data_IF_163775447296
#
_entry.id   IF_163775447296
#
_cell.length_a   1.000
_cell.length_b   1.000
_cell.length_c   1.000
_cell.angle_alpha   90.00
_cell.angle_beta   90.00
_cell.angle_gamma   90.00
#
_symmetry.space_group_name_H-M   'P 1'
#
loop_
_entity.id
_entity.type
_entity.pdbx_description
1 polymer ?
#
# COMPACT_ATOMS: atom_id res chain seq x y z
N UNK A 1 -27.40 -54.82 3.95
CA UNK A 1 -27.38 -53.84 5.38
C UNK A 1 -26.16 -53.39 5.83
N UNK A 2 -25.87 -52.14 6.08
CA UNK A 2 -24.81 -51.39 6.15
C UNK A 2 -24.14 -51.65 7.38
N UNK A 3 -22.52 -52.30 7.35
CA UNK A 3 -22.03 -52.45 8.23
C UNK A 3 -21.17 -51.55 8.70
N UNK A 4 -20.68 -51.04 9.86
CA UNK A 4 -20.05 -50.04 9.96
C UNK A 4 -18.59 -50.35 10.00
N UNK A 5 -17.72 -49.93 9.39
CA UNK A 5 -16.87 -50.29 8.96
C UNK A 5 -15.26 -49.02 9.94
N UNK A 6 -14.34 -49.84 10.36
CA UNK A 6 -13.32 -48.65 11.01
C UNK A 6 -11.80 -49.23 10.85
N UNK A 7 -11.87 -47.99 10.94
CA UNK A 7 -9.88 -47.90 10.13
C UNK A 7 -9.15 -46.74 10.69
N UNK A 8 -7.94 -46.90 10.65
CA UNK A 8 -6.71 -46.12 11.58
C UNK A 8 -6.64 -45.12 10.44
N UNK A 9 -7.12 -43.69 10.57
CA UNK A 9 -6.84 -42.25 9.85
C UNK A 9 -6.03 -41.56 10.59
N UNK A 10 -5.19 -40.65 10.30
CA UNK A 10 -4.50 -39.43 10.04
C UNK A 10 -5.43 -37.77 9.98
N UNK A 11 -5.64 -37.16 11.50
CA UNK A 11 -6.20 -35.76 10.89
C UNK A 11 -5.01 -35.39 10.69
N UNK A 12 -4.89 -34.35 9.71
CA UNK A 12 -4.12 -33.02 9.14
C UNK A 12 -4.79 -32.12 9.16
N UNK A 13 -4.26 -30.93 9.54
CA UNK A 13 -4.88 -29.77 10.29
C UNK A 13 -3.68 -28.75 9.67
N UNK A 14 -4.63 -27.27 8.69
CA UNK A 14 -3.62 -26.23 8.06
C UNK A 14 -4.51 -25.23 8.01
N UNK A 15 -3.72 -24.06 8.14
CA UNK A 15 -4.65 -22.90 7.34
C UNK A 15 -4.01 -22.36 6.33
N UNK A 16 -4.89 -21.66 5.58
CA UNK A 16 -4.80 -21.30 3.93
C UNK A 16 -5.39 -20.04 4.18
N UNK A 17 -4.52 -19.53 3.28
CA UNK A 17 -5.43 -17.70 3.08
C UNK A 17 -6.80 -18.29 2.10
N UNK A 18 -7.36 -17.42 1.85
CA UNK A 18 -9.24 -17.74 1.33
C UNK A 18 -8.88 -17.74 -0.41
N UNK A 19 -7.94 -17.22 -0.85
CA UNK A 19 -7.66 -17.00 -2.58
C UNK A 19 -7.02 -17.98 -2.52
N UNK A 20 -6.31 -18.84 -2.28
CA UNK A 20 -5.69 -19.67 -2.39
C UNK A 20 -6.30 -21.23 -2.45
N UNK A 21 -7.65 -21.13 -1.50
CA UNK A 21 -8.44 -22.43 -1.11
C UNK A 21 -8.43 -23.49 -2.43
N UNK A 22 -8.55 -22.75 -3.52
CA UNK A 22 -9.16 -23.87 -4.46
C UNK A 22 -8.00 -24.90 -4.89
N UNK A 23 -6.89 -23.53 -4.87
CA UNK A 23 -5.75 -24.47 -5.52
C UNK A 23 -4.79 -25.64 -4.33
N UNK A 24 -5.20 -25.20 -3.27
CA UNK A 24 -4.72 -26.01 -2.21
C UNK A 24 -5.55 -27.28 -2.00
N UNK A 25 -6.52 -27.59 -2.14
CA UNK A 25 -7.89 -28.36 -2.09
C UNK A 25 -7.56 -29.11 -3.54
N UNK A 26 -7.15 -28.63 -4.61
CA UNK A 26 -7.03 -29.58 -5.78
C UNK A 26 -5.88 -30.12 -5.49
N UNK A 27 -4.56 -29.86 -4.88
CA UNK A 27 -3.24 -30.03 -4.57
C UNK A 27 -3.53 -31.60 -3.89
N UNK A 28 -4.35 -31.23 -2.83
CA UNK A 28 -4.30 -32.28 -1.55
C UNK A 28 -5.69 -33.54 -2.10
N UNK A 29 -6.32 -33.20 -2.93
CA UNK A 29 -7.11 -34.59 -3.68
C UNK A 29 -6.01 -34.57 -4.83
N UNK A 30 -5.75 -34.58 -5.00
CA UNK A 30 -4.37 -34.64 -5.76
C UNK A 30 -3.20 -35.94 -5.51
N UNK A 31 -3.22 -35.82 -4.30
CA UNK A 31 -1.91 -36.16 -3.55
C UNK A 31 -2.55 -37.30 -2.46
N UNK A 32 -3.83 -37.21 -2.33
CA UNK A 32 -4.47 -38.09 -1.37
C UNK A 32 -4.89 -39.65 -2.19
N UNK A 33 -4.57 -40.53 -1.06
CA UNK A 33 -4.41 -41.84 -1.68
C UNK A 33 -5.83 -42.46 -2.16
N UNK A 34 -6.65 -41.73 -1.55
CA UNK A 34 -8.18 -42.06 -1.77
C UNK A 34 -8.88 -41.51 -3.05
N UNK A 35 -9.82 -41.58 -3.62
CA UNK A 35 -10.26 -41.17 -4.72
C UNK A 35 -11.29 -40.12 -4.15
N UNK A 36 -11.97 -40.56 -3.18
CA UNK A 36 -12.94 -39.67 -2.66
C UNK A 36 -12.55 -39.22 -0.79
N UNK A 37 -12.18 -38.10 -0.80
CA UNK A 37 -11.13 -37.57 0.48
C UNK A 37 -12.02 -36.97 1.39
N UNK A 38 -12.58 -37.56 2.33
CA UNK A 38 -13.23 -36.57 3.76
C UNK A 38 -12.18 -35.15 4.05
N UNK A 39 -12.72 -33.88 3.83
CA UNK A 39 -12.00 -32.91 4.43
C UNK A 39 -13.12 -31.98 4.56
N UNK A 40 -12.87 -30.80 5.58
CA UNK A 40 -13.38 -29.83 5.66
C UNK A 40 -13.00 -28.25 5.76
N UNK A 41 -13.12 -27.16 5.45
CA UNK A 41 -12.73 -26.13 5.78
C UNK A 41 -13.82 -25.11 6.44
N UNK A 42 -13.26 -24.63 7.54
CA UNK A 42 -13.72 -23.95 8.60
C UNK A 42 -13.24 -22.70 8.27
N UNK A 43 -13.89 -20.92 8.51
CA UNK A 43 -13.50 -19.77 8.23
C UNK A 43 -12.98 -19.27 9.70
N UNK A 44 -12.29 -19.10 9.79
CA UNK A 44 -11.12 -18.63 11.02
C UNK A 44 -11.51 -16.73 11.16
N UNK A 45 -11.27 -16.41 12.47
CA UNK A 45 -11.12 -14.90 12.66
C UNK A 45 -9.56 -14.76 12.65
N UNK A 46 -9.02 -15.50 12.22
CA UNK A 46 -7.38 -14.84 11.83
C UNK A 46 -7.45 -14.13 10.71
N UNK A 47 -6.69 -12.31 11.59
CA UNK A 47 -6.18 -11.86 10.36
C UNK A 47 -5.65 -11.84 9.56
N UNK A 48 -4.91 -11.81 8.30
CA UNK A 48 -4.54 -11.81 7.04
C UNK A 48 -4.29 -10.66 7.04
N UNK A 49 -2.59 -10.92 5.71
CA UNK A 49 -2.00 -9.11 6.01
C UNK A 49 -2.94 -7.75 5.80
N UNK A 50 -3.08 -7.30 5.91
CA UNK A 50 -4.05 -5.90 5.89
C UNK A 50 -3.52 -5.24 4.97
N UNK A 51 -3.79 -4.98 3.66
CA UNK A 51 -3.95 -3.50 2.88
C UNK A 51 -4.64 -2.16 3.61
N UNK A 52 -4.23 -1.25 2.85
CA UNK A 52 -4.54 0.22 3.07
C UNK A 52 -3.69 1.00 2.24
N UNK A 53 -4.66 2.40 1.81
CA UNK A 53 -3.95 3.26 1.25
C UNK A 53 -2.96 4.14 1.90
N UNK A 54 -3.16 4.33 3.09
CA UNK A 54 -2.54 5.41 3.58
C UNK A 54 -0.77 4.18 4.11
N UNK A 55 0.13 4.74 4.04
CA UNK A 55 1.63 4.39 4.53
C UNK A 55 2.53 5.20 5.75
N UNK A 56 2.54 4.64 6.77
CA UNK A 56 2.97 5.78 8.14
C UNK A 56 3.95 5.05 8.27
N UNK A 57 5.08 6.00 8.94
CA UNK A 57 6.82 5.78 9.12
C UNK A 57 7.15 6.54 10.05
N UNK A 58 8.02 6.30 10.64
CA UNK A 58 9.35 7.17 11.72
C UNK A 58 9.87 7.97 10.85
N UNK A 59 10.21 9.38 11.00
CA UNK A 59 11.57 10.24 10.89
C UNK A 59 13.18 10.03 12.04
N UNK A 60 13.79 9.40 11.76
CA UNK A 60 14.39 9.17 12.79
C UNK A 60 16.15 9.81 11.97
N UNK A 61 16.94 10.82 12.52
CA UNK A 61 15.53 12.09 13.33
C UNK A 61 14.35 12.45 13.00
N UNK A 62 13.93 12.72 13.75
CA UNK A 62 13.08 13.89 13.98
C UNK A 62 13.09 15.64 12.91
N UNK A 63 12.45 15.95 12.04
CA UNK A 63 12.95 17.24 11.20
C UNK A 63 11.54 18.20 11.69
N UNK A 64 12.04 19.50 11.10
CA UNK A 64 11.50 20.39 11.39
C UNK A 64 10.16 20.33 10.06
N UNK A 65 9.00 20.56 9.87
CA UNK A 65 8.29 20.49 8.77
C UNK A 65 8.63 21.03 7.37
N UNK A 66 9.17 22.84 7.91
CA UNK A 66 10.17 23.18 6.27
C UNK A 66 11.45 22.04 5.94
N UNK A 67 12.12 21.61 6.33
CA UNK A 67 12.98 20.50 6.12
C UNK A 67 12.13 19.67 5.70
N UNK A 68 11.41 18.74 5.80
CA UNK A 68 10.67 17.76 5.01
C UNK A 68 9.34 18.54 4.00
N UNK A 69 9.12 19.55 4.23
CA UNK A 69 8.91 20.26 2.25
C UNK A 69 10.04 20.35 1.38
N UNK A 70 11.20 20.39 1.94
CA UNK A 70 13.05 20.51 1.13
C UNK A 70 12.74 19.16 0.50
N UNK A 71 12.54 18.17 1.77
CA UNK A 71 12.88 16.86 0.64
C UNK A 71 11.58 16.06 0.40
N UNK A 72 10.54 16.73 0.47
CA UNK A 72 9.74 16.28 -0.39
C UNK A 72 9.51 16.73 -1.81
N UNK A 73 10.00 18.41 -2.15
CA UNK A 73 10.00 18.72 -3.56
C UNK A 73 11.58 17.78 -3.97
N UNK A 74 12.46 17.90 -3.26
CA UNK A 74 13.94 17.31 -3.94
C UNK A 74 13.41 15.40 -4.48
N UNK A 75 12.62 14.69 -3.27
CA UNK A 75 11.97 13.59 -3.94
C UNK A 75 11.25 13.39 -5.04
N UNK A 76 10.36 14.40 -5.47
CA UNK A 76 9.36 14.52 -6.60
C UNK A 76 9.97 15.21 -7.84
N UNK A 77 10.98 15.77 -7.41
CA UNK A 77 11.47 16.80 -8.31
C UNK A 77 10.38 17.69 -8.81
N UNK A 78 10.04 18.22 -7.84
CA UNK A 78 9.00 19.47 -8.21
C UNK A 78 9.96 21.23 -7.75
N UNK A 79 8.82 22.08 -8.00
CA UNK A 79 9.32 23.41 -7.91
C UNK A 79 8.60 23.79 -6.16
N UNK A 80 7.69 23.10 -6.13
CA UNK A 80 6.69 23.82 -4.83
C UNK A 80 5.72 22.82 -4.15
N UNK A 81 5.30 23.40 -3.05
CA UNK A 81 4.15 21.93 -2.48
C UNK A 81 3.54 23.15 -1.78
N UNK A 82 2.14 22.85 -1.60
CA UNK A 82 1.56 23.42 -0.41
C UNK A 82 1.57 22.49 0.58
N UNK A 83 1.55 23.80 1.71
CA UNK A 83 2.16 22.94 2.97
C UNK A 83 0.65 24.02 4.11
N UNK A 84 0.53 23.31 4.90
CA UNK A 84 -0.66 23.31 5.74
C UNK A 84 0.27 23.46 7.66
N UNK A 85 0.17 24.41 8.21
CA UNK A 85 0.72 24.16 9.99
C UNK A 85 2.09 25.29 10.03
N UNK A 86 2.53 24.97 10.64
CA UNK A 86 3.71 25.63 11.84
C UNK A 86 5.10 24.95 10.92
N UNK A 87 5.84 25.74 10.06
CA UNK A 87 7.23 25.25 9.40
C UNK A 87 8.28 24.62 10.10
N UNK A 88 8.56 24.89 11.67
CA UNK A 88 9.27 24.65 12.62
C UNK A 88 8.64 23.83 13.33
N UNK A 89 7.63 23.28 13.08
CA UNK A 89 7.03 22.00 13.81
C UNK A 89 7.74 20.92 13.76
N UNK A 90 8.48 20.29 14.99
CA UNK A 90 8.65 19.00 14.42
C UNK A 90 8.37 17.62 14.43
N UNK A 91 8.39 17.34 13.18
CA UNK A 91 7.76 16.27 12.53
C UNK A 91 8.30 14.65 13.15
N UNK A 92 8.10 13.86 13.79
CA UNK A 92 7.96 12.43 14.24
C UNK A 92 7.43 11.48 13.04
N UNK A 93 6.19 11.49 13.21
CA UNK A 93 5.62 10.27 12.22
C UNK A 93 5.14 10.87 11.44
N UNK A 94 5.24 10.13 9.62
CA UNK A 94 4.84 10.45 8.65
C UNK A 94 3.78 9.76 8.39
N UNK A 95 2.42 10.51 7.37
CA UNK A 95 1.41 9.36 7.00
C UNK A 95 1.88 9.95 5.55
N UNK A 96 1.78 8.89 4.68
CA UNK A 96 1.50 9.42 2.86
C UNK A 96 0.52 8.65 2.35
N UNK A 97 -0.44 9.07 1.48
CA UNK A 97 -1.19 8.83 0.45
C UNK A 97 -1.06 9.28 -0.81
N UNK A 98 -0.33 8.88 -2.06
CA UNK A 98 -0.40 9.15 -3.38
C UNK A 98 -1.77 9.61 -4.40
N UNK A 99 -1.70 10.67 -5.29
CA UNK A 99 -3.15 11.16 -5.73
C UNK A 99 -3.83 11.94 -4.71
N UNK A 100 -5.30 11.97 -5.03
CA UNK A 100 -6.30 12.44 -4.15
C UNK A 100 -6.45 11.71 -2.86
N UNK A 101 -5.73 11.83 -1.69
CA UNK A 101 -5.72 11.44 -0.43
C UNK A 101 -6.40 12.14 0.41
N UNK A 102 -6.75 12.80 0.11
CA UNK A 102 -7.89 14.27 1.22
C UNK A 102 -8.61 13.17 2.16
N UNK A 103 -9.37 12.45 1.50
CA UNK A 103 -10.28 11.71 2.59
C UNK A 103 -9.78 10.91 3.66
N UNK A 104 -8.34 10.73 3.31
CA UNK A 104 -7.47 9.55 4.06
C UNK A 104 -6.97 10.57 5.63
N UNK A 105 -6.89 12.13 5.80
CA UNK A 105 -6.63 12.80 6.68
C UNK A 105 -7.00 12.21 8.24
N UNK A 106 -8.41 12.01 8.30
CA UNK A 106 -8.74 11.65 9.51
C UNK A 106 -8.21 10.45 9.78
N UNK A 107 -7.69 9.45 9.13
CA UNK A 107 -7.29 8.41 9.17
C UNK A 107 -5.52 8.15 9.83
N UNK A 108 -4.82 9.20 9.00
CA UNK A 108 -3.59 9.65 9.48
C UNK A 108 -3.36 10.35 10.84
N UNK A 109 -4.35 11.30 10.63
CA UNK A 109 -4.41 11.62 12.45
C UNK A 109 -4.15 10.69 13.50
N UNK A 110 -5.86 9.77 13.31
CA UNK A 110 -5.67 8.77 14.19
C UNK A 110 -4.89 7.64 14.65
N UNK A 111 -3.88 7.91 13.28
CA UNK A 111 -2.99 6.27 13.38
C UNK A 111 -1.85 7.54 14.06
N UNK A 112 -1.99 8.67 14.30
CA UNK A 112 -0.93 9.42 15.42
C UNK A 112 0.65 10.41 14.26
N UNK A 113 -0.25 10.49 13.30
CA UNK A 113 0.97 11.27 11.99
C UNK A 113 1.19 12.78 12.55
N UNK A 114 2.33 13.17 12.76
CA UNK A 114 2.31 14.81 13.22
C UNK A 114 2.08 15.69 11.04
N UNK A 115 2.34 14.99 10.43
CA UNK A 115 2.14 15.32 8.77
C UNK A 115 1.25 14.50 7.74
N UNK A 116 0.39 14.44 7.32
CA UNK A 116 0.39 13.80 5.49
C UNK A 116 0.28 14.14 4.29
N UNK A 117 1.01 13.68 4.07
CA UNK A 117 1.58 13.81 2.81
C UNK A 117 0.78 13.23 1.46
N UNK A 118 0.26 14.14 0.77
CA UNK A 118 -0.92 13.72 -0.30
C UNK A 118 -0.76 14.39 -2.04
N UNK A 119 -1.64 14.20 -2.60
CA UNK A 119 -1.67 15.26 -3.42
C UNK A 119 -3.26 16.02 -3.63
N UNK A 120 -3.77 16.93 -4.14
CA UNK A 120 -5.05 17.36 -4.45
C UNK A 120 -6.09 18.10 -2.95
N UNK A 121 -4.90 18.66 -2.26
CA UNK A 121 -5.66 19.08 -0.74
C UNK A 121 -6.51 20.39 -1.65
N UNK A 122 -7.82 20.62 -1.30
CA UNK A 122 -8.96 21.52 -1.07
C UNK A 122 -8.60 22.60 -0.18
N UNK A 123 -9.33 23.43 -0.51
CA UNK A 123 -9.15 24.51 0.65
C UNK A 123 -10.03 23.94 2.31
N UNK A 124 -11.24 23.34 2.30
CA UNK A 124 -12.00 22.74 3.36
C UNK A 124 -11.16 21.62 4.45
N UNK A 125 -10.48 20.90 3.10
CA UNK A 125 -9.96 20.14 3.42
C UNK A 125 -8.18 20.84 4.70
N UNK A 126 -7.87 21.30 3.76
CA UNK A 126 -6.69 22.22 4.51
C UNK A 126 -7.51 22.86 6.00
N UNK A 127 -8.54 23.76 6.38
CA UNK A 127 -9.23 24.02 7.22
C UNK A 127 -9.03 22.71 8.21
N UNK A 128 -9.92 21.50 8.12
CA UNK A 128 -10.53 20.69 8.80
C UNK A 128 -8.62 19.76 9.22
N UNK A 129 -8.05 19.62 8.17
CA UNK A 129 -6.75 19.20 8.97
C UNK A 129 -5.83 20.07 9.58
N UNK A 130 -5.72 21.86 9.71
CA UNK A 130 -5.67 22.78 10.76
C UNK A 130 -5.83 22.90 11.99
N UNK A 131 -7.71 22.65 11.90
CA UNK A 131 -8.59 22.45 13.09
C UNK A 131 -8.28 21.45 13.71
N UNK A 132 -8.15 20.22 13.23
CA UNK A 132 -7.12 18.69 13.88
C UNK A 132 -6.20 18.43 14.26
N UNK A 133 -5.09 19.68 13.99
CA UNK A 133 -3.69 19.89 14.68
C UNK A 133 -3.14 18.72 14.02
N UNK A 134 -3.14 18.78 12.65
CA UNK A 134 -2.49 17.76 11.67
C UNK A 134 -1.43 18.43 10.57
N UNK A 135 -0.36 18.30 10.39
CA UNK A 135 0.25 19.04 9.53
C UNK A 135 -0.39 18.52 8.09
N UNK A 136 0.10 18.98 6.46
CA UNK A 136 -0.52 18.82 5.34
C UNK A 136 0.88 19.41 4.44
N UNK A 137 1.56 18.21 3.61
CA UNK A 137 1.80 18.63 2.69
C UNK A 137 1.53 18.34 1.24
N UNK A 138 0.96 18.86 0.13
CA UNK A 138 0.60 18.92 -0.70
C UNK A 138 1.79 19.01 -1.95
N UNK A 139 1.58 17.42 -2.35
CA UNK A 139 3.12 17.12 -3.10
C UNK A 139 2.52 17.58 -4.78
N UNK A 140 1.04 17.99 -5.06
CA UNK A 140 0.04 17.40 -6.02
C UNK A 140 0.17 15.93 -6.94
N UNK A 141 -0.87 15.56 -7.20
CA UNK A 141 -1.44 14.10 -7.50
C UNK A 141 -0.21 13.50 -8.47
N UNK A 142 0.26 14.26 -9.75
CA UNK A 142 0.94 14.12 -10.73
C UNK A 142 2.49 13.33 -10.00
N UNK A 143 3.03 14.70 -9.26
CA UNK A 143 4.42 14.09 -8.77
C UNK A 143 4.13 13.19 -7.51
N UNK A 144 3.19 12.88 -6.67
CA UNK A 144 3.14 12.05 -5.37
C UNK A 144 2.55 10.35 -6.51
N UNK A 145 2.71 10.34 -7.27
CA UNK A 145 2.33 9.08 -8.35
C UNK A 145 3.41 8.82 -9.75
N UNK A 146 3.51 10.00 -10.39
CA UNK A 146 4.84 9.61 -11.07
C UNK A 146 6.17 9.25 -10.85
N UNK A 147 6.45 9.44 -9.29
CA UNK A 147 7.51 9.08 -8.62
C UNK A 147 7.88 8.21 -8.75
N UNK A 148 7.36 6.62 -8.76
CA UNK A 148 7.54 5.29 -8.27
C UNK A 148 7.68 4.80 -9.84
N UNK A 149 7.29 5.72 -10.66
CA UNK A 149 6.90 4.92 -12.19
C UNK A 149 8.55 3.98 -12.64
N UNK A 150 9.52 4.59 -12.19
CA UNK A 150 10.69 3.97 -12.62
C UNK A 150 11.02 2.33 -11.55
N UNK A 151 10.82 2.16 -10.72
CA UNK A 151 11.01 1.19 -9.46
C UNK A 151 9.46 0.76 -9.85
N UNK A 152 8.54 0.31 -10.29
CA UNK A 152 7.73 -0.01 -11.39
C UNK A 152 7.91 -0.77 -12.38
N UNK A 153 8.19 0.27 -13.37
CA UNK A 153 8.95 -0.56 -14.59
C UNK A 153 10.22 -1.63 -14.59
N UNK A 154 11.00 -1.42 -13.36
CA UNK A 154 12.45 -2.43 -12.81
C UNK A 154 11.74 -3.39 -12.49
N UNK A 155 10.60 -3.37 -11.69
CA UNK A 155 9.80 -4.99 -10.72
C UNK A 155 9.18 -5.66 -12.00
N UNK A 156 8.05 -4.75 -12.88
CA UNK A 156 7.91 -5.18 -13.91
C UNK A 156 8.79 -6.35 -14.66
N UNK A 157 9.97 -5.75 -14.96
CA UNK A 157 11.12 -5.94 -15.70
C UNK A 157 11.50 -7.50 -15.15
N UNK A 158 11.81 -7.75 -13.60
CA UNK A 158 12.42 -8.58 -12.70
C UNK A 158 11.01 -9.60 -13.29
N UNK A 159 10.30 -9.30 -12.87
CA UNK A 159 9.35 -10.56 -13.03
C UNK A 159 8.77 -11.22 -14.10
N UNK A 160 9.14 -10.45 -15.18
CA UNK A 160 9.21 -11.05 -16.67
C UNK A 160 9.84 -11.87 -16.82
N UNK A 161 11.78 -11.82 -16.34
CA UNK A 161 12.69 -12.60 -16.30
C UNK A 161 12.64 -13.13 -15.49
N UNK A 162 12.37 -13.26 -14.24
CA UNK A 162 12.17 -14.76 -13.47
C UNK A 162 10.88 -15.66 -14.26
N UNK A 163 10.19 -15.31 -15.04
CA UNK A 163 9.13 -16.09 -15.51
C UNK A 163 9.45 -16.97 -16.88
N UNK A 164 10.89 -16.40 -17.37
CA UNK A 164 11.21 -16.90 -18.57
C UNK A 164 10.71 -16.07 -19.76
N UNK A 165 10.37 -14.59 -19.65
CA UNK A 165 9.86 -13.90 -20.61
C UNK A 165 10.54 -12.39 -20.74
N UNK A 166 11.85 -12.66 -20.48
CA UNK A 166 12.56 -11.58 -20.23
C UNK A 166 13.21 -10.44 -21.61
N UNK A 167 12.28 -11.06 -22.66
CA UNK A 167 12.61 -10.53 -23.72
C UNK A 167 11.65 -9.52 -24.20
N UNK A 168 10.27 -9.46 -23.20
CA UNK A 168 9.47 -8.61 -23.30
C UNK A 168 10.26 -6.90 -23.08
N UNK A 169 10.24 -6.08 -24.21
CA UNK A 169 10.48 -4.87 -23.86
C UNK A 169 9.74 -4.59 -22.51
N UNK A 170 9.99 -2.83 -21.81
CA UNK A 170 9.11 -2.27 -21.01
C UNK A 170 10.04 -0.86 -21.32
N UNK A 171 8.86 -0.09 -22.04
CA UNK A 171 9.16 1.40 -21.66
C UNK A 171 8.38 2.29 -20.81
N UNK A 172 9.16 3.20 -20.33
CA UNK A 172 8.24 4.33 -19.82
C UNK A 172 7.94 5.60 -20.50
N UNK A 173 6.42 6.14 -20.73
CA UNK A 173 6.12 7.06 -21.30
C UNK A 173 6.76 8.74 -21.05
N UNK A 174 7.26 8.85 -22.24
CA UNK A 174 8.21 10.32 -21.79
C UNK A 174 7.47 11.02 -22.37
N UNK A 175 5.90 11.26 -22.86
CA UNK A 175 5.03 12.56 -23.24
C UNK A 175 4.49 13.10 -21.77
N UNK A 176 3.85 12.07 -20.83
CA UNK A 176 3.10 12.23 -19.71
C UNK A 176 3.67 13.44 -19.31
N UNK A 177 2.50 14.55 -18.50
CA UNK A 177 3.37 15.69 -17.70
C UNK A 177 2.70 16.01 -16.92
N UNK A 178 2.63 17.07 -16.06
CA UNK A 178 1.50 17.44 -14.88
C UNK A 178 0.43 18.32 -15.96
N UNK A 179 -0.67 18.43 -15.92
CA UNK A 179 -1.36 19.04 -16.34
C UNK A 179 -1.52 20.68 -15.84
N UNK A 180 -0.92 21.02 -14.83
CA UNK A 180 -1.33 22.22 -14.00
C UNK A 180 0.65 22.68 -13.81
N UNK A 181 0.33 23.82 -15.04
CA UNK A 181 1.69 24.59 -15.13
C UNK A 181 2.02 25.73 -13.73
N UNK A 182 2.98 25.35 -12.91
CA UNK A 182 2.90 26.63 -11.71
C UNK A 182 3.81 27.70 -12.68
N UNK A 183 3.09 28.77 -13.06
CA UNK A 183 3.92 30.42 -13.16
C UNK A 183 4.07 30.88 -12.57
#
# INVERSE_FOLDING_TARGET
MGKIEHVKEVRVETIARESMLQSIIQSMLKAHPYEEPAYDVYPLKNSGVKYGFVRAGCLNPPITLSKLCLRVKDMLNIDSVNVVGNPDRIIKRVGLCSGDGAEFIPLAYRDGCDVFITGDIRYHDACDARDMGICIIDGGHFGTEHVYMKELASYIKDELKSRGLGQIDIALSQNNKDPINKV
#
